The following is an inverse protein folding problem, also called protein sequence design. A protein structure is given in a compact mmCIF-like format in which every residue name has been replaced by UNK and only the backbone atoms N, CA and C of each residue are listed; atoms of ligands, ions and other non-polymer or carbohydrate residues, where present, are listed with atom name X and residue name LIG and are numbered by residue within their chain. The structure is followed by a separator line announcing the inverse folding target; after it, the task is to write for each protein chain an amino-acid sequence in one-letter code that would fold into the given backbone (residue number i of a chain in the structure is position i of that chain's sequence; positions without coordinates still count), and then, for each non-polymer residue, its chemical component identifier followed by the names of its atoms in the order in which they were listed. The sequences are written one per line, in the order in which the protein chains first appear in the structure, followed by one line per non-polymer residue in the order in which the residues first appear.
data_IF_119511159962
#
_entry.id   IF_119511159962
#
_cell.length_a   1.000
_cell.length_b   1.000
_cell.length_c   1.000
_cell.angle_alpha   90.00
_cell.angle_beta   90.00
_cell.angle_gamma   90.00
#
_symmetry.space_group_name_H-M   'P 1'
#
loop_
_entity.id
_entity.type
_entity.pdbx_description
1 polymer ?
#
# COMPACT_ATOMS: atom_id res chain seq x y z
N UNK A 1 -1.65 9.41 -11.69
CA UNK A 1 -1.32 10.21 -10.58
C UNK A 1 0.16 9.31 -9.96
N UNK A 2 1.41 10.54 -10.23
CA UNK A 2 2.62 10.26 -9.56
C UNK A 2 2.64 9.34 -8.62
N UNK A 3 1.87 10.12 -7.49
CA UNK A 3 1.53 10.38 -5.87
C UNK A 3 1.38 8.70 -5.43
N UNK A 4 0.43 8.40 -6.41
CA UNK A 4 0.42 6.62 -6.28
C UNK A 4 0.98 5.24 -6.36
N UNK A 5 2.20 5.78 -7.47
CA UNK A 5 3.37 5.02 -7.85
C UNK A 5 4.55 5.32 -7.41
N UNK A 6 4.58 6.10 -6.53
CA UNK A 6 5.86 6.57 -5.67
C UNK A 6 5.09 5.77 -4.49
N UNK A 7 4.38 6.19 -3.55
CA UNK A 7 3.41 5.17 -2.66
C UNK A 7 3.49 4.32 -2.88
N UNK A 8 3.38 2.91 -3.64
CA UNK A 8 3.58 1.67 -4.78
C UNK A 8 4.94 1.30 -4.27
N UNK A 9 5.68 1.94 -4.66
CA UNK A 9 7.44 1.58 -4.85
C UNK A 9 7.73 1.74 -3.22
N UNK A 10 7.38 3.11 -2.68
CA UNK A 10 7.86 2.84 -1.29
C UNK A 10 7.19 1.96 -0.51
N UNK A 11 6.14 1.14 -0.67
CA UNK A 11 5.08 0.21 -0.12
C UNK A 11 6.36 -1.12 -0.23
N UNK A 12 6.71 -1.50 -2.05
CA UNK A 12 6.67 -2.75 -2.08
C UNK A 12 8.51 -2.78 -1.12
N UNK A 13 8.80 -1.74 -1.17
CA UNK A 13 10.44 -1.60 -0.82
C UNK A 13 10.65 -1.60 0.44
N UNK A 14 9.93 -1.10 1.00
CA UNK A 14 10.07 -0.52 3.23
C UNK A 14 9.22 -1.76 3.94
N UNK A 15 8.41 -2.97 3.50
CA UNK A 15 8.14 -4.12 4.14
C UNK A 15 8.56 -5.34 3.73
N UNK A 16 9.53 -6.67 4.27
CA UNK A 16 9.66 -7.56 4.16
C UNK A 16 9.07 -8.64 4.47
N UNK A 17 7.43 -8.15 4.78
CA UNK A 17 6.49 -9.20 5.45
C UNK A 17 5.54 -8.72 4.41
N UNK A 18 4.59 -9.52 3.94
CA UNK A 18 3.06 -9.29 3.02
C UNK A 18 2.37 -8.81 3.89
N UNK A 19 2.25 -7.43 2.81
CA UNK A 19 1.26 -5.90 3.48
C UNK A 19 -0.27 -5.64 2.71
N UNK A 20 -0.71 -5.74 3.26
CA UNK A 20 -2.65 -5.56 2.85
C UNK A 20 -2.44 -3.84 2.72
N UNK A 21 -3.07 -2.91 1.64
CA UNK A 21 -3.20 -1.75 1.56
C UNK A 21 -4.30 -1.43 0.76
N UNK A 22 -5.11 -0.80 1.42
CA UNK A 22 -6.62 -0.11 0.82
C UNK A 22 -6.63 1.27 0.62
N UNK A 23 -6.31 1.57 -0.54
CA UNK A 23 -6.67 3.06 -0.83
C UNK A 23 -7.54 3.80 -0.56
N UNK A 24 -7.78 5.02 -0.70
CA UNK A 24 -8.86 6.14 -0.33
C UNK A 24 -9.89 5.75 -1.51
N UNK A 25 -9.58 5.46 -2.47
CA UNK A 25 -10.51 4.72 -3.98
C UNK A 25 -11.15 3.79 -3.41
N UNK A 26 -11.17 3.13 -2.02
CA UNK A 26 -11.71 1.29 -2.19
C UNK A 26 -10.65 0.29 -2.46
N UNK A 27 -9.78 0.57 -3.38
CA UNK A 27 -8.83 -0.28 -4.29
C UNK A 27 -8.56 -0.89 -3.01
N UNK A 28 -7.94 -2.33 -3.10
CA UNK A 28 -6.82 -2.48 -1.89
C UNK A 28 -5.78 -3.58 -2.90
N UNK A 29 -4.70 -3.54 -2.76
CA UNK A 29 -3.44 -3.93 -3.30
C UNK A 29 -2.48 -4.58 -1.94
N UNK A 30 -2.13 -5.94 -2.38
CA UNK A 30 -0.98 -6.27 -1.33
C UNK A 30 0.61 -6.72 -2.04
N UNK A 31 1.40 -6.21 -1.39
CA UNK A 31 2.76 -6.05 -1.13
C UNK A 31 3.56 -7.26 -0.62
N UNK A 32 4.17 -7.86 -1.62
CA UNK A 32 4.85 -9.69 -1.04
C UNK A 32 3.94 -10.82 -1.40
N UNK A 33 4.26 -11.62 -0.80
CA UNK A 33 4.11 -13.22 -1.04
C UNK A 33 3.23 -13.72 -0.05
N UNK A 34 2.28 -14.46 0.10
CA UNK A 34 1.73 -15.13 0.86
C UNK A 34 0.66 -14.27 1.93
N UNK A 35 -0.16 -14.59 3.20
CA UNK A 35 -1.72 -13.86 3.47
C UNK A 35 -0.80 -12.48 4.26
N UNK A 36 -1.50 -11.74 3.99
CA UNK A 36 -0.65 -9.95 4.63
C UNK A 36 -0.93 -10.11 6.33
N UNK A 37 0.21 -9.78 6.47
CA UNK A 37 0.56 -10.04 8.39
C UNK A 37 -0.28 -8.78 8.53
N UNK A 38 0.09 -7.58 8.18
CA UNK A 38 -0.25 -6.01 8.28
C UNK A 38 -1.75 -5.74 7.20
N UNK A 39 -2.16 -4.68 7.41
CA UNK A 39 -3.05 -4.00 7.00
C UNK A 39 -2.86 -3.30 6.91
N UNK A 40 -2.93 -1.78 6.31
CA UNK A 40 -2.97 -0.16 5.98
C UNK A 40 -4.07 0.04 5.71
N UNK A 41 -4.54 0.69 5.87
CA UNK A 41 -5.97 1.63 5.56
C UNK A 41 -5.83 3.29 5.48
N UNK A 42 -5.66 4.00 3.89
CA UNK A 42 -5.53 4.83 3.68
C UNK A 42 -6.79 5.47 3.45
N UNK A 43 -7.25 6.54 4.46
CA UNK A 43 -8.71 6.74 4.80
C UNK A 43 -8.28 8.17 3.60
N UNK A 44 -7.20 9.20 3.71
CA UNK A 44 -7.36 10.31 2.91
C UNK A 44 -6.03 10.04 2.10
N UNK A 45 -6.44 11.42 0.88
CA UNK A 45 -5.04 11.36 0.69
C UNK A 45 -3.94 11.55 0.37
N UNK A 46 -2.72 11.03 0.77
CA UNK A 46 -1.60 11.54 0.94
C UNK A 46 -0.96 12.73 0.03
N UNK A 47 -0.84 13.98 0.69
CA UNK A 47 -0.36 15.26 -0.10
C UNK A 47 1.01 14.49 -0.55
N UNK A 48 1.94 13.92 -1.02
CA UNK A 48 3.11 13.77 -1.80
C UNK A 48 3.47 14.58 -2.66
#
# INVERSE_FOLDING_TARGET
MLDNMIFKQLMKHSFTIPVEVTYPNGKTEKYGNGAPQVKIKVNEKIPV
#
